data_IF_438338402727
#
_entry.id   IF_438338402727
#
_cell.length_a   1.000
_cell.length_b   1.000
_cell.length_c   1.000
_cell.angle_alpha   90.00
_cell.angle_beta   90.00
_cell.angle_gamma   90.00
#
_symmetry.space_group_name_H-M   'P 1'
#
loop_
_entity.id
_entity.type
_entity.pdbx_description
1 polymer ?
#
# COMPACT_ATOMS: atom_id res chain seq x y z
N UNK A 1 -38.27 4.04 -20.52
CA UNK A 1 -38.05 4.05 -19.28
C UNK A 1 -37.28 5.42 -18.84
N UNK A 2 -37.67 5.98 -17.90
CA UNK A 2 -36.80 7.23 -17.97
C UNK A 2 -35.61 6.86 -17.03
N UNK A 3 -34.29 6.63 -17.70
CA UNK A 3 -32.65 6.00 -17.13
C UNK A 3 -32.96 6.93 -15.66
N UNK A 4 -32.76 5.85 -14.82
CA UNK A 4 -32.47 6.12 -13.08
C UNK A 4 -31.50 7.13 -13.37
N UNK A 5 -30.99 8.25 -12.91
CA UNK A 5 -30.24 9.07 -12.61
C UNK A 5 -29.47 8.66 -11.08
N UNK A 6 -27.88 8.03 -11.90
CA UNK A 6 -26.90 7.42 -10.51
C UNK A 6 -26.56 8.82 -9.89
N UNK A 7 -26.93 8.86 -8.80
CA UNK A 7 -26.77 9.82 -7.65
C UNK A 7 -26.04 8.74 -6.19
N UNK A 8 -24.86 9.58 -5.88
CA UNK A 8 -23.99 9.39 -5.00
C UNK A 8 -24.85 9.05 -3.78
N UNK A 9 -24.42 8.30 -3.00
CA UNK A 9 -25.46 8.15 -1.82
C UNK A 9 -24.76 8.76 0.05
N UNK A 10 -25.64 9.44 -0.16
CA UNK A 10 -24.65 10.35 0.84
C UNK A 10 -24.20 10.10 3.32
N UNK A 11 -25.09 8.90 3.06
CA UNK A 11 -24.54 8.01 4.17
C UNK A 11 -24.54 6.49 3.96
N UNK A 12 -23.31 5.83 3.81
CA UNK A 12 -23.54 4.24 3.38
C UNK A 12 -23.72 3.71 4.95
N UNK A 13 -24.44 2.41 4.57
CA UNK A 13 -24.31 1.54 5.77
C UNK A 13 -23.75 0.39 5.81
N UNK A 14 -22.92 -0.46 6.60
CA UNK A 14 -22.71 -1.05 6.73
C UNK A 14 -22.80 -2.48 5.88
N UNK A 15 -23.74 -2.50 5.50
CA UNK A 15 -25.19 -3.41 4.80
C UNK A 15 -25.36 -2.81 3.50
N UNK A 16 -24.58 -2.10 2.68
CA UNK A 16 -24.74 -1.22 1.70
C UNK A 16 -24.59 -1.80 0.51
N UNK A 17 -25.44 -2.53 -0.24
CA UNK A 17 -24.89 -3.42 -1.46
C UNK A 17 -23.97 -2.54 -2.08
N UNK A 18 -23.97 -1.11 -2.42
CA UNK A 18 -23.13 -0.44 -2.87
C UNK A 18 -21.49 -0.39 -2.88
N UNK A 19 -21.46 -1.18 -1.83
CA UNK A 19 -20.01 -1.76 -1.03
C UNK A 19 -20.04 -2.97 -1.48
N UNK A 20 -21.09 -3.45 -2.15
CA UNK A 20 -20.41 -5.00 -2.83
C UNK A 20 -18.75 -4.79 -3.44
N UNK A 21 -18.20 -4.40 -4.12
CA UNK A 21 -16.72 -4.37 -4.75
C UNK A 21 -15.92 -4.47 -4.00
N UNK A 22 -15.95 -3.56 -2.40
CA UNK A 22 -15.06 -3.33 -1.71
C UNK A 22 -15.12 -4.48 -0.72
N UNK A 23 -16.75 -4.81 -0.05
CA UNK A 23 -16.23 -6.25 0.60
C UNK A 23 -15.44 -7.74 -0.06
N UNK A 24 -16.24 -7.70 -1.29
CA UNK A 24 -15.48 -8.59 -2.07
C UNK A 24 -13.98 -8.83 -2.14
N UNK A 25 -13.09 -7.51 -2.69
CA UNK A 25 -11.85 -7.22 -2.51
C UNK A 25 -11.14 -7.98 -1.51
N UNK A 26 -11.77 -6.43 -0.16
CA UNK A 26 -11.00 -6.88 1.18
C UNK A 26 -11.21 -7.97 1.69
N UNK A 27 -12.18 -8.77 1.34
CA UNK A 27 -12.55 -10.49 2.11
C UNK A 27 -10.86 -11.59 1.05
N UNK A 28 -11.16 -11.37 -0.10
CA UNK A 28 -10.16 -11.98 -0.94
C UNK A 28 -8.31 -11.73 -0.37
N UNK A 29 -8.12 -10.23 -0.29
CA UNK A 29 -6.97 -9.71 -0.07
C UNK A 29 -6.44 -8.82 1.15
N UNK A 30 -7.47 -8.86 1.72
CA UNK A 30 -6.98 -8.36 2.81
C UNK A 30 -7.92 -9.18 4.46
N UNK A 31 -7.81 -10.65 4.17
CA UNK A 31 -8.70 -11.35 5.56
C UNK A 31 -8.22 -10.71 6.56
N UNK A 32 -8.88 -10.80 7.61
CA UNK A 32 -8.43 -10.51 9.25
C UNK A 32 -7.96 -11.99 9.71
N UNK A 33 -6.77 -12.45 10.46
CA UNK A 33 -6.41 -13.32 11.00
C UNK A 33 -6.52 -13.48 12.24
N UNK A 34 -7.30 -14.51 12.63
CA UNK A 34 -7.43 -15.09 13.80
C UNK A 34 -6.81 -16.55 14.26
N UNK A 35 -6.64 -16.24 15.36
CA UNK A 35 -5.46 -17.28 15.86
C UNK A 35 -6.75 -18.52 16.94
N UNK A 36 -6.64 -19.99 16.22
CA UNK A 36 -7.58 -21.05 17.34
C UNK A 36 -6.13 -21.25 19.04
N UNK A 37 -7.48 -21.62 19.49
CA UNK A 37 -6.77 -21.74 20.69
C UNK A 37 -6.14 -23.41 20.55
N UNK A 38 -6.23 -23.73 19.34
CA UNK A 38 -4.72 -24.53 19.07
C UNK A 38 -3.09 -24.26 18.18
N UNK A 39 -3.51 -22.71 17.88
CA UNK A 39 -2.33 -22.07 17.36
C UNK A 39 -2.72 -21.39 16.10
N UNK A 40 -3.67 -22.54 15.49
CA UNK A 40 -3.56 -22.38 14.08
C UNK A 40 -4.25 -21.16 13.95
N UNK A 41 -3.59 -20.60 12.68
CA UNK A 41 -4.41 -18.97 11.74
C UNK A 41 -5.49 -19.57 10.54
N UNK A 42 -6.69 -18.88 11.20
CA UNK A 42 -7.45 -18.68 10.17
C UNK A 42 -8.08 -17.44 9.36
N UNK A 43 -8.71 -17.28 8.56
CA UNK A 43 -8.30 -15.73 7.90
C UNK A 43 -10.39 -16.04 7.70
N UNK A 44 -10.33 -14.80 8.39
CA UNK A 44 -12.00 -14.46 8.32
C UNK A 44 -12.53 -13.54 7.75
N UNK A 45 -13.53 -12.95 7.56
CA UNK A 45 -14.18 -11.62 7.20
C UNK A 45 -13.02 -10.49 7.44
N UNK A 46 -12.81 -9.29 6.39
CA UNK A 46 -12.13 -8.34 6.90
C UNK A 46 -13.10 -7.47 7.60
N UNK A 47 -12.51 -6.98 8.62
CA UNK A 47 -13.26 -5.64 9.46
C UNK A 47 -12.46 -4.06 8.29
N UNK A 48 -12.03 -4.44 7.92
CA UNK A 48 -11.48 -3.36 6.91
C UNK A 48 -12.60 -2.37 6.20
N UNK A 49 -13.51 -3.11 5.42
CA UNK A 49 -14.63 -2.37 4.63
C UNK A 49 -15.72 -1.58 5.89
N UNK A 50 -15.34 -1.78 7.48
CA UNK A 50 -16.14 -1.03 8.11
C UNK A 50 -15.43 0.33 8.23
N UNK A 51 -14.10 0.67 8.20
CA UNK A 51 -13.39 1.68 8.43
C UNK A 51 -13.35 2.20 7.41
N UNK A 52 -13.21 2.20 6.58
CA UNK A 52 -13.85 2.61 5.19
C UNK A 52 -15.23 2.90 5.34
N UNK A 53 -16.26 2.75 5.26
CA UNK A 53 -17.63 3.38 5.64
C UNK A 53 -17.59 4.16 6.43
N UNK A 54 -17.19 4.08 8.37
CA UNK A 54 -16.65 4.85 8.68
C UNK A 54 -16.13 6.63 8.02
N UNK A 55 -15.15 5.78 7.69
CA UNK A 55 -14.32 7.84 6.63
C UNK A 55 -14.84 8.08 5.80
N UNK A 56 -15.99 7.19 5.17
CA UNK A 56 -16.75 7.78 4.37
C UNK A 56 -17.89 8.51 4.97
N UNK A 57 -18.62 8.50 5.80
CA UNK A 57 -19.77 8.85 6.46
C UNK A 57 -19.16 10.30 7.01
N UNK A 58 -18.10 10.17 8.25
CA UNK A 58 -18.06 11.04 8.96
C UNK A 58 -16.42 10.83 9.91
N UNK A 59 -16.04 11.52 10.85
CA UNK A 59 -15.00 12.05 11.97
C UNK A 59 -13.36 12.03 10.78
N UNK A 60 -13.06 10.96 10.52
CA UNK A 60 -11.80 11.26 9.83
C UNK A 60 -11.89 11.19 8.42
N UNK A 61 -11.26 12.32 7.24
CA UNK A 61 -11.02 12.64 6.41
C UNK A 61 -10.62 11.33 5.14
N UNK A 62 -11.52 10.59 4.89
CA UNK A 62 -11.14 10.29 3.49
C UNK A 62 -10.25 10.54 2.45
N UNK A 63 -9.83 10.40 1.86
CA UNK A 63 -8.62 10.72 1.30
C UNK A 63 -9.36 10.57 -0.84
N UNK A 64 -9.99 11.85 -1.13
CA UNK A 64 -10.98 11.79 -2.14
C UNK A 64 -10.12 12.23 -3.26
N UNK A 65 -9.82 11.99 -4.29
CA UNK A 65 -8.65 12.39 -5.62
C UNK A 65 -9.12 13.39 -6.22
N UNK A 66 -10.76 12.91 -6.28
CA UNK A 66 -12.05 13.73 -7.38
C UNK A 66 -13.33 13.74 -6.66
N UNK A 67 -14.22 14.63 -7.21
CA UNK A 67 -15.65 14.44 -6.67
C UNK A 67 -16.28 13.32 -7.93
N UNK A 68 -17.65 13.12 -7.39
CA UNK A 68 -18.77 11.59 -7.46
C UNK A 68 -19.09 12.60 -9.21
N UNK A 69 -19.18 13.75 -9.22
CA UNK A 69 -19.69 14.58 -10.22
C UNK A 69 -18.44 14.28 -11.31
N UNK A 70 -17.32 15.02 -11.03
CA UNK A 70 -16.25 14.30 -12.05
C UNK A 70 -16.12 12.98 -12.79
N UNK A 71 -16.03 12.43 -12.05
CA UNK A 71 -16.13 10.60 -12.00
C UNK A 71 -17.61 10.93 -12.83
N UNK A 72 -18.64 10.92 -12.41
CA UNK A 72 -19.84 10.24 -13.94
C UNK A 72 -19.69 10.88 -14.73
N UNK A 73 -19.07 12.36 -15.02
CA UNK A 73 -19.16 13.28 -16.00
C UNK A 73 -17.97 12.99 -16.89
N UNK A 74 -16.51 11.80 -16.50
CA UNK A 74 -15.81 11.15 -17.39
C UNK A 74 -15.95 10.22 -18.58
N UNK A 75 -16.88 10.74 -20.19
CA UNK A 75 -17.27 9.56 -21.10
C UNK A 75 -16.28 8.56 -21.21
N UNK A 76 -15.03 8.58 -20.97
CA UNK A 76 -14.08 7.67 -21.07
C UNK A 76 -14.48 6.79 -20.04
N UNK A 77 -13.96 7.59 -18.69
CA UNK A 77 -14.46 6.12 -17.66
C UNK A 77 -16.00 5.98 -17.81
N UNK A 78 -16.87 6.18 -18.00
CA UNK A 78 -18.10 5.59 -17.93
C UNK A 78 -18.66 4.58 -19.22
N UNK A 79 -18.02 5.10 -20.37
CA UNK A 79 -18.26 3.86 -21.25
C UNK A 79 -17.54 2.93 -21.18
N UNK A 80 -15.65 2.51 -20.78
CA UNK A 80 -15.19 1.60 -20.23
C UNK A 80 -15.59 0.60 -18.88
N UNK A 81 -16.36 1.30 -18.22
CA UNK A 81 -17.10 0.99 -16.87
C UNK A 81 -18.05 0.00 -17.77
N UNK A 82 -18.98 0.85 -18.83
CA UNK A 82 -20.22 -0.10 -19.33
C UNK A 82 -19.63 -1.31 -19.93
N UNK A 83 -18.40 -1.50 -21.06
CA UNK A 83 -17.70 -2.27 -21.31
C UNK A 83 -17.44 -3.27 -21.01
N UNK A 84 -17.02 -2.54 -19.56
CA UNK A 84 -16.44 -3.69 -18.67
C UNK A 84 -17.44 -4.88 -17.97
N UNK A 85 -18.61 -4.01 -18.53
CA UNK A 85 -19.66 -4.57 -17.40
C UNK A 85 -19.99 -4.68 -15.60
N UNK A 86 -19.61 -2.96 -15.59
CA UNK A 86 -19.22 -2.93 -13.84
C UNK A 86 -19.95 -1.90 -13.49
N UNK A 87 -20.48 -2.01 -12.32
CA UNK A 87 -21.76 -1.26 -12.14
C UNK A 87 -21.09 -0.01 -11.29
N UNK A 88 -21.61 1.34 -12.25
CA UNK A 88 -20.59 2.55 -11.81
C UNK A 88 -20.42 3.19 -10.57
N UNK A 89 -21.92 2.45 -9.59
CA UNK A 89 -21.79 2.98 -8.51
C UNK A 89 -21.32 2.18 -7.36
N UNK A 90 -21.06 0.85 -7.50
CA UNK A 90 -20.34 0.30 -6.38
C UNK A 90 -18.84 0.45 -7.01
N UNK A 91 -18.09 0.11 -8.14
CA UNK A 91 -17.31 0.85 -8.59
C UNK A 91 -16.63 2.03 -8.22
N UNK A 92 -17.61 3.17 -8.03
CA UNK A 92 -17.31 4.29 -7.38
C UNK A 92 -16.54 4.04 -6.04
N UNK A 93 -17.40 3.27 -5.01
CA UNK A 93 -17.06 3.01 -3.85
C UNK A 93 -15.59 2.43 -3.69
N UNK A 94 -15.43 1.21 -4.87
CA UNK A 94 -14.58 0.14 -4.69
C UNK A 94 -12.49 1.73 -5.32
N UNK A 95 -13.39 2.46 -5.65
CA UNK A 95 -12.15 3.28 -6.61
C UNK A 95 -12.29 4.30 -5.50
N UNK A 96 -12.49 4.54 -4.51
CA UNK A 96 -12.57 5.62 -3.38
C UNK A 96 -11.47 4.87 -2.30
N UNK A 97 -12.01 3.38 -1.85
CA UNK A 97 -11.40 2.86 -0.93
C UNK A 97 -9.80 1.96 -1.28
N UNK A 98 -9.76 1.90 -2.57
CA UNK A 98 -8.29 1.41 -3.34
C UNK A 98 -7.53 2.80 -3.02
N UNK A 99 -8.48 3.62 -3.34
CA UNK A 99 -7.61 4.99 -3.70
C UNK A 99 -7.13 5.72 -1.51
N UNK A 100 -8.05 5.48 -0.63
CA UNK A 100 -8.01 5.91 0.30
C UNK A 100 -6.32 4.68 0.74
N UNK A 101 -6.66 3.25 0.86
CA UNK A 101 -5.61 2.48 0.84
C UNK A 101 -4.59 2.57 0.21
N UNK A 102 -4.74 2.93 -0.70
CA UNK A 102 -2.98 3.36 -1.22
C UNK A 102 -2.41 4.61 -0.78
N UNK A 103 -2.98 5.65 -0.13
CA UNK A 103 -2.50 6.33 0.56
C UNK A 103 -1.82 6.54 1.76
N UNK A 104 -2.83 5.63 2.58
CA UNK A 104 -2.58 5.01 3.77
C UNK A 104 -0.93 4.31 3.53
N UNK A 105 -0.90 3.85 2.55
CA UNK A 105 0.44 3.19 2.30
C UNK A 105 1.72 4.09 1.85
N UNK A 106 1.68 5.05 1.07
CA UNK A 106 2.24 6.11 0.52
C UNK A 106 2.77 7.21 1.24
N UNK A 107 1.08 8.03 1.45
CA UNK A 107 1.62 9.19 1.84
C UNK A 107 1.26 9.05 3.39
N UNK A 108 1.02 8.22 4.17
CA UNK A 108 0.86 7.82 5.97
C UNK A 108 1.32 6.65 5.79
N UNK A 109 2.38 5.55 5.51
CA UNK A 109 2.99 4.95 5.23
C UNK A 109 3.71 4.78 7.00
N UNK A 110 3.00 3.75 7.66
CA UNK A 110 4.25 3.64 8.86
C UNK A 110 5.38 3.01 8.67
N UNK A 111 6.35 3.25 8.23
CA UNK A 111 7.75 2.04 8.32
C UNK A 111 7.76 1.51 9.83
N UNK A 112 7.54 0.22 9.89
CA UNK A 112 7.81 -0.92 10.83
C UNK A 112 9.11 -0.42 11.14
N UNK A 113 9.90 -0.37 11.96
CA UNK A 113 11.67 -0.21 12.11
C UNK A 113 11.65 -1.69 12.97
N UNK A 114 11.92 -2.31 12.48
CA UNK A 114 11.96 -3.72 13.03
C UNK A 114 13.55 -3.63 13.68
N UNK A 115 13.57 -2.76 15.27
CA UNK A 115 14.62 -2.70 16.00
C UNK A 115 15.20 -3.81 16.36
N UNK A 116 14.95 -4.66 16.36
CA UNK A 116 15.35 -6.20 16.79
C UNK A 116 16.14 -6.71 15.60
N UNK A 117 15.73 -6.85 14.69
CA UNK A 117 16.17 -6.73 13.55
C UNK A 117 17.99 -5.87 13.25
N UNK A 118 17.48 -4.89 12.83
CA UNK A 118 18.85 -3.90 12.78
C UNK A 118 19.84 -4.16 14.29
N UNK A 119 19.49 -4.56 15.77
CA UNK A 119 20.26 -4.96 16.18
C UNK A 119 21.21 -6.23 15.88
N UNK A 120 20.39 -6.92 15.45
CA UNK A 120 21.08 -8.15 15.03
C UNK A 120 21.85 -8.16 14.01
N UNK A 121 21.35 -7.70 13.36
CA UNK A 121 22.67 -6.97 11.49
C UNK A 121 23.54 -6.55 12.38
N UNK A 122 23.60 -5.33 12.95
CA UNK A 122 24.63 -4.96 13.74
C UNK A 122 25.53 -6.05 14.51
N UNK A 123 25.16 -7.04 15.14
CA UNK A 123 25.61 -8.01 15.88
C UNK A 123 26.53 -8.70 14.91
N UNK A 124 25.78 -9.17 13.90
CA UNK A 124 26.24 -10.25 12.95
C UNK A 124 27.84 -9.59 12.43
N UNK A 125 27.22 -8.32 11.78
CA UNK A 125 28.76 -7.40 10.98
C UNK A 125 29.47 -7.38 12.17
N UNK A 126 29.40 -6.89 13.13
CA UNK A 126 30.48 -6.83 14.07
C UNK A 126 31.30 -8.21 14.42
N UNK A 127 30.42 -9.65 15.05
CA UNK A 127 30.90 -10.75 14.86
C UNK A 127 31.85 -11.14 13.57
N UNK A 128 31.54 -11.25 12.86
CA UNK A 128 32.28 -11.17 11.47
C UNK A 128 33.43 -10.47 11.51
N UNK A 129 33.25 -8.87 11.80
CA UNK A 129 34.43 -8.42 11.44
C UNK A 129 35.47 -8.93 12.74
N UNK A 130 34.58 -9.38 13.70
CA UNK A 130 35.81 -9.44 14.70
C UNK A 130 36.56 -11.37 14.23
N UNK A 131 35.57 -12.15 13.74
CA UNK A 131 36.84 -13.56 13.12
C UNK A 131 37.56 -13.26 11.80
N UNK A 132 36.94 -12.47 10.79
CA UNK A 132 38.02 -12.09 10.11
C UNK A 132 39.13 -11.66 9.67
N UNK A 133 39.05 -10.51 11.67
CA UNK A 133 40.21 -9.92 11.48
C UNK A 133 40.67 -9.63 12.93
N UNK A 134 40.91 -10.47 13.58
CA UNK A 134 40.95 -10.50 15.01
C UNK A 134 42.26 -9.70 15.81
N UNK A 135 43.41 -8.74 14.89
CA UNK A 135 44.03 -8.44 15.42
C UNK A 135 43.86 -6.44 15.45
N UNK A 136 42.81 -6.07 14.54
CA UNK A 136 42.53 -4.98 13.89
C UNK A 136 41.83 -4.03 14.86
N UNK A 137 42.46 -2.90 14.78
CA UNK A 137 41.73 -2.07 15.68
C UNK A 137 40.42 -1.30 15.62
N UNK A 138 39.60 -1.44 15.89
CA UNK A 138 37.91 -0.99 15.74
C UNK A 138 37.32 0.11 16.06
N UNK A 139 36.48 1.08 15.91
CA UNK A 139 35.97 1.90 16.59
C UNK A 139 34.66 2.14 15.94
N UNK A 140 33.40 2.45 17.34
CA UNK A 140 32.24 2.91 17.04
C UNK A 140 32.19 4.28 17.00
N UNK A 141 31.21 4.71 16.21
CA UNK A 141 31.06 5.95 16.08
C UNK A 141 29.84 6.29 15.40
N UNK A 142 29.27 7.24 16.46
CA UNK A 142 28.12 8.36 16.73
C UNK A 142 28.23 9.27 15.96
N UNK A 143 27.56 9.25 14.91
CA UNK A 143 27.38 10.58 14.02
C UNK A 143 25.39 10.78 13.96
N UNK A 144 25.84 12.71 14.38
CA UNK A 144 24.53 13.39 14.42
C UNK A 144 24.94 14.53 13.78
N UNK A 145 23.86 15.98 13.43
CA UNK A 145 24.13 16.99 12.83
C UNK A 145 25.09 17.90 13.67
N UNK A 146 24.82 17.76 14.97
CA UNK A 146 25.36 18.57 15.88
C UNK A 146 26.79 18.05 16.58
N UNK A 147 26.78 16.63 16.76
CA UNK A 147 27.86 16.01 17.43
C UNK A 147 28.71 14.33 17.00
N UNK A 148 29.65 14.44 17.33
CA UNK A 148 29.67 13.01 17.23
C UNK A 148 30.97 12.41 18.23
N UNK A 149 30.43 11.24 19.03
CA UNK A 149 30.80 10.60 19.46
C UNK A 149 31.39 9.18 18.99
N UNK A 150 32.45 8.53 19.97
CA UNK A 150 33.37 7.76 19.29
C UNK A 150 33.88 6.84 20.33
N UNK A 151 33.96 5.62 20.19
CA UNK A 151 34.05 4.64 21.22
C UNK A 151 35.25 3.95 20.68
N UNK A 152 36.84 4.14 20.89
CA UNK A 152 37.78 2.94 20.18
C UNK A 152 37.97 2.22 20.97
N UNK A 153 37.70 1.40 21.92
CA UNK A 153 37.97 0.33 22.52
C UNK A 153 37.27 -1.06 21.87
N UNK A 154 37.90 -1.82 21.56
CA UNK A 154 37.13 -2.77 21.23
C UNK A 154 36.49 -3.96 21.99
N UNK A 155 37.13 -3.53 23.14
CA UNK A 155 36.08 -4.40 24.80
C UNK A 155 34.83 -3.67 25.33
N UNK A 156 35.27 -2.44 25.03
CA UNK A 156 34.34 -1.49 25.01
C UNK A 156 32.80 -1.86 23.82
N UNK A 157 32.78 -2.01 22.86
CA UNK A 157 32.20 -2.41 22.02
C UNK A 157 31.65 -3.52 21.94
N UNK A 158 32.53 -5.18 22.21
CA UNK A 158 31.86 -6.15 22.84
C UNK A 158 31.37 -6.35 24.09
N UNK A 159 31.23 -5.46 24.98
CA UNK A 159 30.50 -4.45 26.32
C UNK A 159 28.94 -4.45 25.67
N UNK A 160 28.60 -3.83 24.68
CA UNK A 160 27.60 -3.34 24.31
C UNK A 160 26.96 -4.01 23.47
N UNK A 161 27.55 -5.09 22.46
CA UNK A 161 26.83 -6.32 21.98
C UNK A 161 26.73 -6.93 22.66
N UNK A 162 27.12 -7.45 24.11
CA UNK A 162 26.75 -8.38 24.98
C UNK A 162 25.40 -7.98 25.48
N UNK A 163 25.16 -6.69 25.97
CA UNK A 163 23.98 -6.30 26.17
C UNK A 163 22.91 -6.32 25.03
N UNK A 164 22.93 -5.89 24.02
CA UNK A 164 22.14 -6.02 23.11
C UNK A 164 21.83 -7.59 22.74
N UNK A 165 22.73 -8.68 22.66
CA UNK A 165 22.06 -9.88 23.03
C UNK A 165 21.49 -10.30 23.97
N UNK A 166 21.78 -10.19 25.22
CA UNK A 166 20.69 -10.20 26.55
C UNK A 166 19.54 -9.28 26.34
N UNK A 167 19.44 -8.30 25.90
CA UNK A 167 18.21 -7.27 25.34
C UNK A 167 17.13 -7.92 24.45
N UNK A 168 17.63 -8.72 23.35
CA UNK A 168 16.53 -9.03 22.67
C UNK A 168 16.29 -10.60 22.99
N UNK A 169 17.27 -11.40 23.26
CA UNK A 169 16.70 -12.82 24.51
C UNK A 169 15.41 -12.65 24.95
N UNK A 170 16.01 -11.13 26.44
CA UNK A 170 14.76 -11.02 26.86
C UNK A 170 13.29 -10.13 26.09
N UNK A 171 13.45 -9.61 25.27
CA UNK A 171 12.67 -8.85 24.49
C UNK A 171 12.24 -9.83 23.13
N UNK A 172 12.53 -10.65 23.34
CA UNK A 172 11.59 -11.44 22.02
C UNK A 172 10.42 -12.14 22.17
N UNK A 173 10.16 -11.59 23.25
CA UNK A 173 8.21 -11.96 23.51
C UNK A 173 7.56 -10.88 23.50
N UNK A 174 8.34 -9.39 22.61
CA UNK A 174 7.22 -8.48 22.18
C UNK A 174 8.36 -7.62 21.14
N UNK A 175 7.87 -7.47 20.11
CA UNK A 175 8.07 -6.58 18.95
C UNK A 175 8.61 -5.77 19.73
N UNK A 176 10.01 -5.28 19.11
CA UNK A 176 10.37 -3.56 19.58
C UNK A 176 10.04 -2.73 18.49
N UNK A 177 8.76 -2.47 18.67
CA UNK A 177 8.10 -1.50 18.01
C UNK A 177 8.68 0.12 18.23
N UNK A 178 9.84 0.47 17.77
CA UNK A 178 9.96 2.18 18.40
C UNK A 178 10.07 3.00 16.89
N UNK A 179 9.04 3.53 16.61
CA UNK A 179 9.09 5.33 15.35
C UNK A 179 7.75 4.74 14.30
N UNK A 180 6.88 5.94 13.92
CA UNK A 180 6.16 6.42 13.07
C UNK A 180 6.99 6.94 12.13
N UNK A 181 7.70 6.20 11.16
CA UNK A 181 7.79 7.34 10.15
C UNK A 181 7.40 7.40 9.01
N UNK A 182 6.70 8.70 9.19
CA UNK A 182 5.76 8.62 7.52
C UNK A 182 6.58 9.20 6.57
N UNK A 183 7.01 8.10 5.62
CA UNK A 183 7.28 8.76 4.41
C UNK A 183 6.52 8.79 2.79
N UNK A 184 6.75 10.31 2.26
CA UNK A 184 6.35 10.43 1.24
C UNK A 184 6.84 9.52 0.51
N UNK A 185 6.23 8.62 -0.31
CA UNK A 185 6.30 7.92 -1.56
C UNK A 185 5.79 8.77 -3.01
N UNK A 186 7.06 8.77 -4.03
CA UNK A 186 6.64 9.39 -5.34
C UNK A 186 5.57 9.01 -6.07
N UNK A 187 4.80 10.36 -6.89
CA UNK A 187 3.20 9.75 -7.38
C UNK A 187 3.73 8.03 -8.23
N UNK A 188 4.53 8.42 -8.93
CA UNK A 188 4.88 6.84 -9.69
C UNK A 188 4.60 5.69 -9.17
N UNK A 189 5.12 5.80 -7.39
CA UNK A 189 4.95 4.20 -6.74
C UNK A 189 3.75 4.11 -6.41
N UNK A 190 2.89 5.25 -5.87
CA UNK A 190 1.62 5.62 -5.64
C UNK A 190 0.75 4.63 -6.79
N UNK A 191 0.94 5.74 -7.91
CA UNK A 191 0.31 4.93 -9.37
C UNK A 191 0.47 3.82 -9.40
N UNK A 192 1.70 2.94 -9.23
CA UNK A 192 2.28 1.84 -9.52
C UNK A 192 0.82 1.18 -8.32
N UNK A 193 1.39 0.72 -7.04
CA UNK A 193 0.76 0.52 -6.09
C UNK A 193 -0.89 0.30 -6.44
N UNK A 194 -1.46 1.64 -6.33
CA UNK A 194 -2.95 1.53 -7.16
C UNK A 194 -3.31 0.98 -8.75
N UNK A 195 -2.61 1.18 -9.49
CA UNK A 195 -2.62 0.08 -10.73
C UNK A 195 -2.33 -1.60 -10.09
N UNK A 196 -1.74 -1.98 -8.92
CA UNK A 196 -1.42 -3.31 -8.60
C UNK A 196 -2.60 -3.42 -7.55
N UNK A 197 -3.35 -3.25 -6.99
CA UNK A 197 -4.51 -3.21 -6.34
C UNK A 197 -5.70 -3.35 -7.22
N UNK A 198 -5.85 -2.52 -8.09
CA UNK A 198 -7.26 -2.52 -9.08
C UNK A 198 -7.22 -3.69 -9.76
N UNK A 199 -5.81 -4.28 -10.42
CA UNK A 199 -5.27 -5.68 -11.06
C UNK A 199 -5.82 -6.46 -10.64
N UNK A 200 -5.48 -7.11 -8.94
CA UNK A 200 -6.09 -7.77 -7.77
C UNK A 200 -7.65 -7.37 -7.92
N UNK A 201 -8.56 -6.72 -7.63
CA UNK A 201 -9.83 -6.10 -7.72
C UNK A 201 -10.24 -7.11 -9.29
N UNK A 202 -9.30 -6.76 -10.39
CA UNK A 202 -10.22 -7.41 -11.26
C UNK A 202 -9.94 -8.97 -11.89
N UNK A 203 -8.47 -9.43 -11.16
CA UNK A 203 -8.54 -11.01 -10.77
C UNK A 203 -9.39 -11.41 -10.19
N UNK A 204 -10.34 -11.15 -9.19
CA UNK A 204 -11.15 -11.54 -8.08
C UNK A 204 -12.59 -11.24 -8.69
N UNK A 205 -12.83 -10.41 -9.40
CA UNK A 205 -13.69 -10.52 -10.33
C UNK A 205 -13.71 -11.82 -11.11
N UNK A 206 -12.54 -12.14 -11.82
CA UNK A 206 -12.51 -13.31 -12.71
C UNK A 206 -11.86 -14.21 -12.23
N UNK A 207 -11.98 -14.93 -11.25
CA UNK A 207 -10.74 -15.76 -10.89
C UNK A 207 -10.19 -16.85 -11.72
N UNK A 208 -10.92 -17.75 -12.59
CA UNK A 208 -11.24 -18.36 -14.28
C UNK A 208 -9.72 -17.89 -15.38
N UNK A 209 -9.75 -16.38 -15.06
CA UNK A 209 -8.95 -15.96 -16.27
C UNK A 209 -7.80 -16.16 -16.03
N UNK A 210 -6.48 -16.36 -16.99
CA UNK A 210 -4.98 -16.28 -16.77
C UNK A 210 -4.60 -15.24 -16.19
N UNK A 211 -2.95 -14.72 -15.50
CA UNK A 211 -2.56 -14.11 -14.43
C UNK A 211 -2.93 -13.23 -14.79
N UNK A 212 -2.75 -12.60 -16.10
CA UNK A 212 -3.36 -10.98 -17.17
C UNK A 212 -4.68 -10.22 -17.66
N UNK A 213 -4.25 -9.03 -17.19
CA UNK A 213 -5.63 -8.26 -16.98
C UNK A 213 -5.49 -8.13 -18.50
N UNK A 214 -6.84 -8.20 -19.48
CA UNK A 214 -7.39 -7.16 -20.58
C UNK A 214 -7.28 -5.66 -20.48
N UNK A 215 -6.92 -5.62 -22.09
CA UNK A 215 -6.56 -4.08 -22.22
C UNK A 215 -6.96 -3.13 -21.99
N UNK A 216 -8.97 -3.30 -21.67
CA UNK A 216 -9.77 -2.69 -21.20
C UNK A 216 -9.65 -2.28 -19.91
N UNK A 217 -9.51 -3.29 -19.34
CA UNK A 217 -9.08 -3.04 -17.85
C UNK A 217 -7.93 -2.25 -17.86
N UNK A 218 -7.07 -2.61 -18.19
CA UNK A 218 -5.89 -1.28 -18.21
C UNK A 218 -6.05 -0.38 -18.88
N UNK A 219 -6.47 -0.16 -19.69
CA UNK A 219 -7.02 1.36 -20.14
C UNK A 219 -8.20 2.20 -18.93
N UNK A 220 -9.10 1.32 -18.37
CA UNK A 220 -9.51 1.61 -17.00
C UNK A 220 -8.68 2.39 -16.20
N UNK A 221 -7.86 1.61 -16.02
CA UNK A 221 -6.44 1.60 -14.79
C UNK A 221 -5.74 3.14 -15.14
N UNK A 222 -5.29 2.87 -16.20
CA UNK A 222 -4.61 4.28 -16.62
C UNK A 222 -5.55 5.46 -16.86
N UNK A 223 -7.05 5.23 -16.85
CA UNK A 223 -7.71 6.91 -16.58
C UNK A 223 -7.94 7.39 -15.03
N UNK A 224 -8.00 5.85 -14.51
CA UNK A 224 -8.50 6.47 -12.94
C UNK A 224 -6.76 7.13 -11.99
N UNK A 225 -5.75 6.69 -12.97
CA UNK A 225 -4.61 7.31 -12.85
C UNK A 225 -4.09 8.56 -13.42
N UNK A 226 -4.71 8.93 -14.38
CA UNK A 226 -4.63 9.86 -15.08
C UNK A 226 -5.53 11.25 -14.33
N UNK A 227 -6.91 11.06 -13.80
CA UNK A 227 -8.31 11.91 -13.25
C UNK A 227 -7.72 11.73 -12.16
N UNK A 228 -7.12 11.23 -11.11
CA UNK A 228 -6.29 11.16 -9.27
C UNK A 228 -5.30 12.28 -9.93
N UNK A 229 -4.02 12.59 -10.59
CA UNK A 229 -3.18 13.31 -11.03
C UNK A 229 -2.41 12.55 -10.56
N UNK A 230 -2.04 11.04 -10.91
CA UNK A 230 -0.72 10.16 -10.12
C UNK A 230 0.41 9.64 -11.41
N UNK A 231 -0.39 10.34 -12.66
CA UNK A 231 -0.07 9.93 -13.79
C UNK A 231 1.39 10.55 -13.91
N UNK A 232 2.84 10.18 -14.67
CA UNK A 232 3.92 10.86 -14.72
C UNK A 232 3.49 12.44 -15.55
N UNK A 233 3.91 13.59 -15.71
CA UNK A 233 3.96 14.89 -16.14
C UNK A 233 4.17 14.68 -17.43
N UNK A 234 5.31 13.34 -17.88
CA UNK A 234 5.13 13.27 -19.50
C UNK A 234 4.46 12.42 -20.19
N UNK A 235 3.56 11.72 -19.30
CA UNK A 235 2.26 10.84 -19.66
C UNK A 235 1.32 12.51 -20.07
N UNK A 236 1.55 13.41 -19.28
CA UNK A 236 -0.08 13.52 -19.19
C UNK A 236 0.65 15.04 -20.53
N UNK A 237 1.97 15.37 -20.77
CA UNK A 237 1.73 16.11 -21.64
C UNK A 237 1.84 15.59 -23.36
N UNK A 238 2.55 14.50 -23.16
CA UNK A 238 2.25 13.69 -24.66
C UNK A 238 1.18 13.40 -24.89
N UNK A 239 0.10 13.07 -24.58
CA UNK A 239 -1.25 12.17 -24.97
C UNK A 239 -2.35 12.81 -24.34
N UNK A 240 -2.53 14.35 -24.73
CA UNK A 240 -3.58 15.22 -23.85
C UNK A 240 -5.25 14.96 -24.36
N UNK A 241 -5.54 13.91 -25.57
CA UNK A 241 -7.07 14.34 -25.52
C UNK A 241 -7.98 13.32 -25.52
N UNK A 242 -7.20 11.66 -26.58
CA UNK A 242 -8.13 10.85 -26.35
C UNK A 242 -7.34 9.73 -26.51
N UNK A 243 -7.39 9.00 -25.22
CA UNK A 243 -6.33 7.64 -25.65
C UNK A 243 -7.29 6.30 -25.95
N UNK A 244 -6.93 5.66 -26.80
CA UNK A 244 -6.75 4.63 -27.76
C UNK A 244 -6.38 3.65 -26.84
N UNK A 245 -7.22 1.98 -26.92
CA UNK A 245 -6.60 1.29 -25.57
C UNK A 245 -5.24 0.88 -26.08
N UNK A 246 -4.27 1.01 -27.10
CA UNK A 246 -2.91 0.84 -27.28
C UNK A 246 -2.25 1.41 -26.01
N UNK A 247 -1.81 2.70 -25.90
CA UNK A 247 -1.39 3.86 -25.64
C UNK A 247 -1.28 3.19 -23.74
N UNK A 248 -2.59 3.08 -23.49
CA UNK A 248 -3.10 2.83 -21.94
C UNK A 248 -2.46 1.73 -21.76
N UNK A 249 -2.26 0.34 -22.49
CA UNK A 249 -1.72 -0.94 -22.36
C UNK A 249 -0.34 -0.56 -22.42
N UNK A 250 0.48 0.18 -23.10
CA UNK A 250 1.19 0.67 -22.76
C UNK A 250 2.45 0.91 -21.80
N UNK A 251 1.89 2.43 -21.40
CA UNK A 251 1.92 3.23 -20.27
C UNK A 251 1.83 1.97 -18.69
N UNK A 252 0.67 1.60 -18.81
CA UNK A 252 0.34 0.40 -18.20
C UNK A 252 1.42 -1.05 -17.66
N UNK A 253 2.21 -1.43 -18.44
CA UNK A 253 2.99 -2.62 -18.62
C UNK A 253 3.98 -1.66 -18.53
N UNK A 254 4.58 -0.32 -18.67
CA UNK A 254 6.17 0.05 -18.43
C UNK A 254 5.88 0.13 -16.77
N UNK A 255 4.70 1.05 -16.00
CA UNK A 255 4.37 1.34 -14.90
C UNK A 255 4.61 0.12 -14.26
N UNK A 256 4.01 -1.14 -14.73
CA UNK A 256 3.97 -2.56 -13.87
C UNK A 256 5.39 -2.83 -13.73
N UNK A 257 6.27 -2.77 -14.52
CA UNK A 257 7.30 -3.33 -15.19
C UNK A 257 8.75 -2.41 -14.31
N UNK A 258 8.16 -1.21 -14.05
CA UNK A 258 9.14 -0.45 -13.41
C UNK A 258 9.42 -0.73 -11.98
N UNK A 259 8.60 -1.45 -11.27
CA UNK A 259 8.08 -1.82 -10.09
C UNK A 259 8.00 -3.13 -9.72
N UNK A 260 8.30 -3.79 -10.89
CA UNK A 260 8.10 -5.05 -10.56
C UNK A 260 9.55 -5.58 -9.46
N UNK A 261 8.91 -6.54 -8.43
CA UNK A 261 9.46 -7.18 -7.42
C UNK A 261 9.95 -6.29 -6.14
N UNK A 262 8.98 -4.54 -6.10
CA UNK A 262 9.15 -3.92 -4.99
C UNK A 262 8.51 -4.63 -3.58
N UNK A 263 9.32 -4.86 -3.01
CA UNK A 263 8.65 -5.11 -1.45
C UNK A 263 8.16 -3.85 -0.72
N UNK A 264 6.77 -4.18 0.14
CA UNK A 264 6.48 -2.75 0.39
C UNK A 264 6.68 -3.22 2.17
N UNK A 265 7.76 -2.60 2.44
CA UNK A 265 8.09 -2.83 4.23
C UNK A 265 7.03 -1.58 5.03
N UNK A 266 6.22 -0.82 4.50
CA UNK A 266 5.11 0.10 5.41
C UNK A 266 3.89 -0.80 5.44
N UNK A 267 3.37 -0.28 7.18
CA UNK A 267 2.11 -0.64 6.97
C UNK A 267 0.99 0.37 6.62
N UNK A 268 -0.02 -0.26 6.51
CA UNK A 268 -1.19 1.17 6.16
C UNK A 268 -1.31 1.66 7.13
N UNK A 269 -1.11 2.96 7.66
CA UNK A 269 -1.34 4.20 8.45
C UNK A 269 -2.69 4.78 8.73
N UNK A 270 -3.28 4.56 7.93
CA UNK A 270 -4.76 4.76 7.77
C UNK A 270 -5.88 3.59 8.20
N UNK A 271 -5.40 2.54 8.39
CA UNK A 271 -6.15 1.40 8.78
C UNK A 271 -5.23 0.65 9.71
N UNK A 272 -4.57 1.19 10.73
CA UNK A 272 -3.96 0.73 12.01
C UNK A 272 -4.87 1.19 12.92
N UNK A 273 -5.57 -0.08 13.50
CA UNK A 273 -5.70 0.67 15.18
C UNK A 273 -4.71 0.50 15.82
#
# INVERSE_FOLDING_TARGET
MPEKKITEISELKYTSPETEYVWKYANEYIPDEYITEEGKILLGESQIPFEFIDKYNDAKPLERPISFDTYLNNDIICTLLDDLKLDKLKFWYLFLFLYDLVSGYCKKGVQIIDSGQQINDFITAFETFVEENPNQKMKLTLKSEYQIGVIKDISTIQYIIKYCKQGLEEESKKRIIQGLQVNEDSNSKFAYLFARQMTLFFQCMNPDREINISDLEKALIVQLIKVTGLADPKFNSKYGKKYLAYDAKNYYNALMKQYKGTVFESCNGSYLI
#
